data_IF_365662936911
#
_entry.id   IF_365662936911
#
_cell.length_a   1.000
_cell.length_b   1.000
_cell.length_c   1.000
_cell.angle_alpha   90.00
_cell.angle_beta   90.00
_cell.angle_gamma   90.00
#
_symmetry.space_group_name_H-M   'P 1'
#
loop_
_entity.id
_entity.type
_entity.pdbx_description
1 polymer ?
#
# COMPACT_ATOMS: atom_id res chain seq x y z
N UNK A 1 25.91 10.32 24.42
CA UNK A 1 24.63 9.48 23.54
C UNK A 1 24.30 10.79 22.86
N UNK A 2 23.48 10.59 21.35
CA UNK A 2 23.12 11.30 20.38
C UNK A 2 22.09 11.80 20.47
N UNK A 3 21.72 13.41 20.49
CA UNK A 3 20.66 14.07 20.84
C UNK A 3 19.61 13.57 19.85
N UNK A 4 18.44 13.62 20.57
CA UNK A 4 17.27 13.20 19.32
C UNK A 4 16.95 14.13 17.73
N UNK A 5 18.18 15.65 17.55
CA UNK A 5 18.17 16.75 16.56
C UNK A 5 19.26 15.55 15.42
N UNK A 6 20.33 15.36 15.92
CA UNK A 6 21.25 14.23 15.37
C UNK A 6 20.62 13.06 15.27
N UNK A 7 20.37 12.48 15.88
CA UNK A 7 19.55 11.21 15.12
C UNK A 7 18.43 11.19 13.55
N UNK A 8 17.95 12.17 14.25
CA UNK A 8 16.80 12.72 12.40
C UNK A 8 17.55 12.92 11.40
N UNK A 9 18.67 13.76 12.09
CA UNK A 9 19.57 13.72 10.50
C UNK A 9 20.52 12.75 9.90
N UNK A 10 20.65 12.32 10.83
CA UNK A 10 21.17 11.14 10.42
C UNK A 10 20.37 9.96 9.61
N UNK A 11 19.21 10.04 9.59
CA UNK A 11 18.34 9.28 9.19
C UNK A 11 17.60 10.24 8.02
N UNK A 12 17.59 10.95 7.52
CA UNK A 12 17.66 12.04 6.55
C UNK A 12 18.87 11.86 5.57
N UNK A 13 19.88 11.59 6.34
CA UNK A 13 21.11 11.28 6.19
C UNK A 13 21.14 9.64 4.74
N UNK A 14 20.55 8.69 5.46
CA UNK A 14 20.57 7.70 5.17
C UNK A 14 19.57 7.36 4.48
N UNK A 15 18.39 7.87 4.33
CA UNK A 15 17.25 8.30 3.24
C UNK A 15 17.83 8.66 1.83
N UNK A 16 18.32 9.95 1.99
CA UNK A 16 19.14 10.60 1.06
C UNK A 16 20.65 9.70 0.22
N UNK A 17 20.66 8.80 1.42
CA UNK A 17 22.26 8.31 0.31
C UNK A 17 23.56 9.24 0.13
N UNK A 18 23.33 9.15 2.01
CA UNK A 18 24.77 10.24 1.85
C UNK A 18 26.14 9.23 2.24
N UNK A 19 26.79 8.97 1.30
CA UNK A 19 28.16 8.06 2.04
C UNK A 19 28.82 8.40 3.24
N UNK A 20 28.85 7.38 4.19
CA UNK A 20 29.39 7.66 5.44
C UNK A 20 30.97 8.12 5.25
N UNK A 21 31.48 8.25 4.68
CA UNK A 21 33.31 9.04 4.51
C UNK A 21 32.55 10.43 4.14
N UNK A 22 31.76 11.05 3.63
CA UNK A 22 30.91 12.38 3.28
C UNK A 22 30.78 13.13 4.64
N UNK A 23 29.38 12.24 5.53
CA UNK A 23 29.17 12.19 6.70
C UNK A 23 30.41 12.61 7.85
N UNK A 24 30.91 11.58 7.89
CA UNK A 24 31.90 11.65 8.71
C UNK A 24 32.99 12.98 8.56
N UNK A 25 32.88 13.39 7.48
CA UNK A 25 33.68 14.44 7.50
C UNK A 25 32.78 15.99 7.78
N UNK A 26 31.15 15.84 7.65
CA UNK A 26 30.75 16.76 7.76
C UNK A 26 30.62 17.04 9.57
N UNK A 27 30.38 15.94 9.96
CA UNK A 27 29.93 15.91 11.53
C UNK A 27 31.51 15.92 11.86
N UNK A 28 32.85 15.99 11.28
CA UNK A 28 34.08 16.15 12.16
C UNK A 28 34.46 14.87 12.82
N UNK A 29 34.14 13.97 12.75
CA UNK A 29 33.98 12.73 13.79
C UNK A 29 34.87 11.30 13.00
N UNK A 30 35.49 10.82 13.40
CA UNK A 30 36.19 9.61 12.74
C UNK A 30 35.07 8.19 12.50
N UNK A 31 35.73 7.74 11.43
CA UNK A 31 34.73 6.23 11.30
C UNK A 31 34.88 4.95 12.28
N UNK A 32 35.95 5.46 13.03
CA UNK A 32 35.81 4.79 14.71
C UNK A 32 34.80 4.91 15.73
N UNK A 33 34.28 6.26 15.70
CA UNK A 33 33.33 6.75 16.46
C UNK A 33 31.82 5.64 16.39
N UNK A 34 31.43 5.25 17.63
CA UNK A 34 29.95 5.10 17.83
C UNK A 34 28.69 5.25 17.11
N UNK A 35 29.18 6.78 16.65
CA UNK A 35 27.97 7.44 15.87
C UNK A 35 27.60 7.06 14.23
N UNK A 36 29.27 7.25 13.73
CA UNK A 36 29.62 6.83 12.82
C UNK A 36 29.04 5.59 11.98
N UNK A 37 29.98 4.18 13.29
CA UNK A 37 29.12 2.91 13.18
C UNK A 37 28.24 2.84 12.77
N UNK A 38 27.13 3.37 13.99
CA UNK A 38 25.56 3.51 13.58
C UNK A 38 24.98 3.97 12.08
N UNK A 39 25.87 4.56 12.01
CA UNK A 39 25.21 5.54 10.51
C UNK A 39 25.96 4.43 9.31
N UNK A 40 26.92 3.73 9.34
CA UNK A 40 27.52 3.13 8.37
C UNK A 40 26.45 1.99 8.29
N UNK A 41 25.85 0.98 9.55
CA UNK A 41 25.12 0.02 9.28
C UNK A 41 23.62 0.58 8.31
N UNK A 42 23.28 1.63 9.03
CA UNK A 42 21.64 2.27 8.38
C UNK A 42 22.21 2.86 7.30
N UNK A 43 23.10 3.24 6.25
CA UNK A 43 23.23 3.59 4.90
C UNK A 43 23.35 2.68 4.20
N UNK A 44 23.96 1.22 4.74
CA UNK A 44 23.87 -0.22 4.29
C UNK A 44 22.72 -1.10 4.42
N UNK A 45 22.05 -0.87 4.86
CA UNK A 45 20.75 -1.05 5.25
C UNK A 45 19.91 0.23 4.17
N UNK A 46 20.22 1.05 4.28
CA UNK A 46 19.16 2.14 3.07
C UNK A 46 19.33 1.39 1.58
N UNK A 47 20.73 1.49 1.42
CA UNK A 47 21.57 0.72 0.17
C UNK A 47 20.51 -0.67 -0.25
N UNK A 48 20.67 -1.71 1.20
CA UNK A 48 20.06 -3.36 0.90
C UNK A 48 18.74 -3.10 0.52
N UNK A 49 17.89 -1.49 1.02
CA UNK A 49 16.34 -1.18 0.52
C UNK A 49 16.05 -0.68 -1.19
N UNK A 50 17.01 -0.39 -1.51
CA UNK A 50 17.06 -0.54 -3.12
C UNK A 50 16.78 -1.63 -3.83
N UNK A 51 17.68 -2.72 -3.16
CA UNK A 51 18.18 -4.27 -3.59
C UNK A 51 16.25 -4.69 -2.87
N UNK A 52 15.26 -4.26 -3.88
CA UNK A 52 14.09 -4.93 -3.98
C UNK A 52 13.95 -6.37 -4.37
N UNK A 53 14.77 -6.92 -4.27
CA UNK A 53 15.27 -7.95 -5.50
C UNK A 53 15.88 -9.17 -3.95
N UNK A 54 16.01 -8.63 -2.63
CA UNK A 54 16.71 -9.24 -1.58
C UNK A 54 15.87 -9.78 -0.53
N UNK A 55 14.33 -9.76 -0.64
CA UNK A 55 13.62 -10.52 0.50
C UNK A 55 13.88 -11.89 1.41
N UNK A 56 14.94 -12.34 0.42
CA UNK A 56 14.95 -13.70 0.63
C UNK A 56 16.30 -14.30 0.86
N UNK A 57 16.96 -13.64 2.19
CA UNK A 57 18.52 -14.20 2.77
C UNK A 57 18.53 -15.86 3.01
N UNK A 58 17.78 -16.46 2.67
CA UNK A 58 17.85 -18.09 2.31
C UNK A 58 16.73 -18.26 1.51
N UNK A 59 15.80 -17.94 0.45
CA UNK A 59 14.68 -18.67 -0.01
C UNK A 59 14.70 -17.93 -1.63
N UNK A 60 15.26 -18.65 -2.46
CA UNK A 60 15.27 -18.09 -3.69
C UNK A 60 13.79 -18.77 -4.20
N UNK A 61 13.57 -17.24 -5.68
CA UNK A 61 12.46 -17.82 -6.21
C UNK A 61 12.18 -19.16 -6.42
N UNK A 62 13.27 -19.79 -6.86
CA UNK A 62 13.12 -20.80 -7.39
C UNK A 62 12.94 -21.99 -6.33
N UNK A 63 13.58 -21.81 -5.46
CA UNK A 63 12.90 -22.87 -3.95
C UNK A 63 11.72 -22.86 -3.91
N UNK A 64 11.66 -21.14 -3.55
CA UNK A 64 9.80 -21.57 -3.25
C UNK A 64 8.95 -21.59 -4.56
N UNK A 65 8.94 -21.47 -6.01
CA UNK A 65 8.16 -22.33 -6.59
C UNK A 65 8.35 -23.67 -6.55
N UNK A 66 9.61 -24.54 -6.33
CA UNK A 66 9.24 -25.64 -6.18
C UNK A 66 8.46 -26.02 -4.91
N UNK A 67 9.11 -25.37 -4.08
CA UNK A 67 8.18 -25.40 -2.59
C UNK A 67 6.42 -25.17 -2.89
N UNK A 68 5.86 -24.33 -3.17
CA UNK A 68 4.61 -24.36 -4.63
C UNK A 68 3.95 -26.04 -5.06
N UNK A 69 4.63 -26.04 -6.00
CA UNK A 69 4.36 -27.60 -6.67
C UNK A 69 4.78 -28.72 -5.59
N UNK A 70 5.34 -29.10 -4.93
CA UNK A 70 5.36 -30.47 -3.66
C UNK A 70 4.31 -29.92 -2.76
N UNK A 71 3.76 -28.37 -2.46
CA UNK A 71 2.45 -28.07 -1.18
C UNK A 71 0.99 -28.74 -2.36
N UNK A 72 1.21 -28.73 -3.38
CA UNK A 72 0.11 -29.08 -4.31
C UNK A 72 0.23 -30.68 -4.09
N UNK A 73 1.44 -31.17 -4.66
CA UNK A 73 1.45 -32.75 -4.77
C UNK A 73 1.26 -32.92 -3.50
N UNK A 74 1.22 -32.74 -2.97
CA UNK A 74 1.81 -33.27 -1.67
C UNK A 74 0.02 -32.99 -0.46
N UNK A 75 -0.57 -32.34 -1.17
CA UNK A 75 -1.77 -31.62 -0.54
C UNK A 75 -1.17 -31.18 1.39
N UNK A 76 -0.46 -30.09 1.49
CA UNK A 76 -0.39 -29.59 2.41
C UNK A 76 -1.37 -28.99 3.12
N UNK A 77 -1.50 -29.01 4.05
CA UNK A 77 -2.56 -27.80 5.05
C UNK A 77 -2.13 -26.66 4.85
N UNK A 78 -2.99 -25.85 4.28
CA UNK A 78 -2.64 -24.29 4.06
C UNK A 78 -2.73 -23.55 5.12
N UNK A 79 -3.26 -23.68 6.26
CA UNK A 79 -3.31 -22.80 7.20
C UNK A 79 -2.02 -23.02 8.12
N UNK A 80 -1.63 -24.51 8.60
CA UNK A 80 0.03 -24.28 9.19
C UNK A 80 1.04 -24.54 8.22
N UNK A 81 0.64 -23.91 6.90
CA UNK A 81 2.04 -23.40 6.35
C UNK A 81 2.19 -21.92 6.57
N UNK A 82 1.07 -21.26 5.78
CA UNK A 82 1.11 -19.90 6.32
C UNK A 82 1.30 -19.40 7.55
N UNK A 83 1.22 -20.21 8.66
CA UNK A 83 1.32 -19.68 10.42
C UNK A 83 3.35 -19.99 9.61
N UNK A 84 4.06 -21.28 9.78
CA UNK A 84 5.00 -20.95 9.81
C UNK A 84 5.84 -20.39 8.71
N UNK A 85 5.20 -19.91 7.46
CA UNK A 85 5.64 -19.06 6.39
C UNK A 85 5.82 -17.73 6.95
N UNK A 86 4.83 -17.35 7.95
CA UNK A 86 4.48 -16.12 8.62
C UNK A 86 5.78 -16.13 9.71
N UNK A 87 5.91 -16.87 10.41
CA UNK A 87 6.72 -16.85 11.68
C UNK A 87 8.04 -17.11 11.42
N UNK A 88 8.27 -17.20 10.14
CA UNK A 88 9.75 -17.10 9.82
C UNK A 88 9.91 -16.13 8.81
N UNK A 89 9.14 -15.48 8.10
CA UNK A 89 9.69 -14.52 6.79
C UNK A 89 8.95 -12.99 7.03
N UNK A 90 7.87 -13.18 7.87
CA UNK A 90 7.10 -12.31 8.39
C UNK A 90 6.08 -12.07 7.40
N UNK A 91 4.83 -11.66 7.72
CA UNK A 91 3.35 -11.57 6.86
C UNK A 91 3.34 -10.62 5.27
N UNK A 92 4.21 -9.62 5.71
CA UNK A 92 3.95 -8.81 4.54
C UNK A 92 4.68 -9.92 3.72
N UNK A 93 5.91 -10.12 3.84
CA UNK A 93 6.83 -10.74 2.93
C UNK A 93 6.24 -12.01 2.10
N UNK A 94 5.57 -12.57 2.90
CA UNK A 94 4.81 -13.67 2.80
C UNK A 94 3.89 -13.24 1.82
N UNK A 95 3.16 -12.50 1.92
CA UNK A 95 1.84 -11.56 1.01
C UNK A 95 2.38 -11.39 -0.24
N UNK A 96 3.83 -10.57 0.03
CA UNK A 96 4.31 -10.59 -1.76
C UNK A 96 4.50 -11.92 -2.64
N UNK A 97 5.48 -12.89 -1.71
CA UNK A 97 5.39 -13.99 -2.36
C UNK A 97 4.55 -14.67 -2.91
N UNK A 98 3.34 -14.58 -2.12
CA UNK A 98 2.31 -15.28 -3.05
C UNK A 98 1.51 -14.55 -4.03
N UNK A 99 1.49 -13.34 -3.93
CA UNK A 99 1.15 -12.58 -5.19
C UNK A 99 1.79 -12.56 -6.17
N UNK A 100 3.25 -12.90 -5.92
CA UNK A 100 3.98 -13.00 -7.29
C UNK A 100 3.80 -14.17 -8.12
N UNK A 101 3.59 -14.75 -7.47
CA UNK A 101 3.42 -16.47 -7.58
C UNK A 101 1.82 -16.92 -8.31
N UNK A 102 1.36 -16.05 -8.42
CA UNK A 102 -0.21 -16.13 -9.06
C UNK A 102 -0.28 -15.91 -10.24
N UNK A 103 0.73 -15.05 -10.95
CA UNK A 103 0.75 -14.66 -12.37
C UNK A 103 1.99 -16.02 -13.03
N UNK A 104 1.97 -17.58 -12.47
CA UNK A 104 2.76 -18.97 -12.37
C UNK A 104 1.64 -19.61 -13.28
N UNK A 105 2.01 -20.83 -13.37
CA UNK A 105 1.25 -21.71 -14.03
C UNK A 105 0.44 -22.99 -13.13
N UNK A 106 -0.24 -23.78 -13.54
CA UNK A 106 -0.17 -25.14 -13.42
C UNK A 106 -0.75 -25.06 -11.55
N UNK A 107 0.64 -25.97 -11.17
CA UNK A 107 0.67 -26.29 -9.12
C UNK A 107 1.14 -24.89 -8.74
N UNK A 108 1.27 -24.33 -8.69
CA UNK A 108 1.91 -23.11 -8.42
C UNK A 108 1.00 -22.15 -8.34
N UNK A 109 0.37 -21.80 -9.15
CA UNK A 109 -0.68 -20.95 -9.00
C UNK A 109 -2.36 -21.42 -8.30
N UNK A 110 -2.14 -22.58 -8.72
CA UNK A 110 -2.89 -23.29 -7.44
C UNK A 110 -2.58 -23.07 -5.98
N UNK A 111 -1.99 -23.83 -6.02
CA UNK A 111 -0.91 -23.23 -4.13
C UNK A 111 -0.92 -21.88 -3.83
N UNK A 112 -0.27 -20.94 -4.35
CA UNK A 112 -0.40 -19.45 -4.36
C UNK A 112 -2.06 -18.97 -3.66
N UNK A 113 -3.18 -19.46 -4.63
CA UNK A 113 -4.13 -19.38 -4.45
C UNK A 113 -5.00 -19.97 -2.56
N UNK A 114 -4.88 -21.16 -2.89
CA UNK A 114 -4.69 -21.70 -1.14
C UNK A 114 -3.90 -21.20 -0.07
N UNK A 115 -3.09 -20.84 -0.69
CA UNK A 115 -2.13 -19.60 0.43
C UNK A 115 -2.63 -18.22 0.73
N UNK A 116 -3.31 -17.96 -0.10
CA UNK A 116 -3.68 -16.45 0.02
C UNK A 116 -4.96 -16.85 0.62
N UNK A 117 -5.84 -17.40 0.30
CA UNK A 117 -6.77 -17.84 1.05
C UNK A 117 -6.93 -18.21 2.81
N UNK A 118 -5.60 -18.94 3.04
CA UNK A 118 -5.23 -19.42 4.41
C UNK A 118 -5.01 -18.34 5.40
N UNK A 119 -3.94 -17.42 4.11
CA UNK A 119 -3.53 -16.17 4.85
C UNK A 119 -4.64 -15.26 5.59
N UNK A 120 -5.65 -14.70 5.00
CA UNK A 120 -6.78 -14.04 4.76
C UNK A 120 -7.69 -14.78 6.07
N UNK A 121 -7.83 -16.02 5.49
CA UNK A 121 -8.93 -16.68 6.75
C UNK A 121 -7.90 -16.73 8.45
N UNK A 122 -6.42 -16.97 8.26
CA UNK A 122 -5.55 -16.42 9.48
C UNK A 122 -5.68 -14.98 10.31
N UNK A 123 -5.52 -13.71 9.33
CA UNK A 123 -5.97 -12.48 10.09
C UNK A 123 -7.38 -12.61 10.56
N UNK A 124 -8.36 -13.10 9.65
CA UNK A 124 -9.97 -12.98 10.26
C UNK A 124 -10.34 -13.74 11.34
N UNK A 125 -9.35 -14.69 11.30
CA UNK A 125 -9.58 -15.60 12.95
C UNK A 125 -8.85 -14.86 14.07
N UNK A 126 -7.78 -14.01 13.79
CA UNK A 126 -7.19 -13.67 14.51
C UNK A 126 -7.20 -12.11 15.26
N UNK A 127 -8.83 -11.99 14.28
CA UNK A 127 -9.71 -10.80 14.50
C UNK A 127 -8.98 -9.33 14.49
N UNK A 128 -7.96 -9.35 13.31
CA UNK A 128 -7.33 -8.63 12.65
C UNK A 128 -8.26 -7.14 12.18
N UNK A 129 -8.18 -6.18 12.54
CA UNK A 129 -8.84 -5.04 11.95
C UNK A 129 -8.69 -4.92 10.34
N UNK A 130 -9.55 -3.95 9.51
CA UNK A 130 -8.86 -3.50 8.14
C UNK A 130 -7.61 -2.33 8.45
N UNK A 131 -7.44 -1.74 9.28
CA UNK A 131 -6.33 -0.67 10.06
C UNK A 131 -5.32 -1.65 9.99
N UNK A 132 -5.09 -2.59 10.87
CA UNK A 132 -4.52 -3.68 11.49
C UNK A 132 -3.30 -4.24 9.90
N UNK A 133 -4.56 -5.10 9.25
CA UNK A 133 -4.14 -5.73 7.98
C UNK A 133 -3.79 -4.78 6.83
N UNK A 134 -3.85 -3.52 6.74
CA UNK A 134 -3.50 -2.04 5.84
C UNK A 134 -1.93 -2.16 6.22
N UNK A 135 -1.73 -1.77 7.53
CA UNK A 135 -0.20 -1.30 7.81
C UNK A 135 0.48 -2.72 8.17
N UNK A 136 -0.01 -4.04 8.68
CA UNK A 136 0.84 -4.93 7.80
C UNK A 136 1.39 -4.82 6.15
N UNK A 137 0.76 -4.68 5.82
CA UNK A 137 0.64 -4.71 4.23
C UNK A 137 1.69 -3.55 4.01
N UNK A 138 2.44 -2.52 4.76
CA UNK A 138 2.14 -1.12 4.67
C UNK A 138 1.85 -0.40 3.63
N UNK A 139 0.69 -0.48 3.44
CA UNK A 139 0.26 0.37 2.46
C UNK A 139 -0.36 1.26 3.08
N UNK A 140 0.32 2.09 4.01
CA UNK A 140 0.29 3.68 4.40
C UNK A 140 1.42 4.11 3.54
N UNK A 141 2.63 3.32 3.62
CA UNK A 141 3.88 3.81 2.93
C UNK A 141 3.34 4.67 1.69
N UNK A 142 3.96 5.65 1.07
CA UNK A 142 3.58 6.86 0.11
C UNK A 142 4.61 5.81 -0.94
N UNK A 143 5.61 5.10 -0.71
CA UNK A 143 5.96 4.31 -1.82
C UNK A 143 5.07 2.97 -2.02
N UNK A 144 4.29 2.29 -1.39
CA UNK A 144 3.31 1.46 -1.83
C UNK A 144 1.80 2.17 -1.88
N UNK A 145 1.71 3.49 -2.32
CA UNK A 145 0.49 3.97 -2.22
C UNK A 145 0.58 3.90 -4.07
N UNK A 146 0.01 2.99 -4.48
CA UNK A 146 -0.44 3.02 -6.14
C UNK A 146 -1.28 1.64 -6.08
N UNK A 147 -2.52 2.17 -6.93
CA UNK A 147 -3.46 1.30 -7.43
C UNK A 147 -3.57 0.01 -8.37
N UNK A 148 -2.09 0.03 -8.71
CA UNK A 148 -1.55 -1.20 -9.06
C UNK A 148 -0.56 -2.33 -8.36
N UNK A 149 -0.11 -1.60 -6.97
CA UNK A 149 0.02 -2.15 -6.30
C UNK A 149 -0.62 -3.81 -5.91
N UNK A 150 -0.15 -4.78 -6.29
CA UNK A 150 -0.79 -6.22 -5.93
C UNK A 150 -1.36 -6.51 -4.32
N UNK A 151 -0.60 -5.84 -3.75
CA UNK A 151 -0.91 -6.10 -2.17
C UNK A 151 -2.26 -5.25 -1.80
N UNK A 152 -2.32 -4.18 -2.42
CA UNK A 152 -3.71 -3.28 -1.83
C UNK A 152 -4.70 -4.03 -3.22
N UNK A 153 -4.43 -4.27 -4.58
CA UNK A 153 -5.56 -4.11 -5.59
C UNK A 153 -5.98 -5.77 -5.49
N UNK A 154 -4.96 -6.45 -4.62
CA UNK A 154 -6.09 -7.96 -4.97
C UNK A 154 -5.90 -8.64 -3.39
N UNK A 155 -4.81 -8.54 -2.85
CA UNK A 155 -4.43 -8.79 -0.97
C UNK A 155 -5.54 -8.36 -0.41
N UNK A 156 -5.29 -6.93 -0.37
CA UNK A 156 -5.91 -6.13 0.78
C UNK A 156 -7.80 -5.94 0.52
N UNK A 157 -7.79 -5.79 -0.84
CA UNK A 157 -9.61 -6.18 -1.37
C UNK A 157 -9.77 -7.20 -1.16
N UNK A 158 -9.48 -8.43 -1.47
CA UNK A 158 -10.15 -10.00 -1.52
C UNK A 158 -10.64 -9.62 0.74
N UNK A 159 -9.48 -9.03 1.22
CA UNK A 159 -9.21 -9.64 2.51
C UNK A 159 -10.57 -8.71 3.48
N UNK A 160 -10.94 -6.85 2.76
CA UNK A 160 -12.09 -5.67 3.11
C UNK A 160 -12.90 -6.34 2.76
N UNK A 161 -13.36 -7.32 1.43
CA UNK A 161 -14.44 -7.85 1.00
C UNK A 161 -15.29 -9.54 2.14
N UNK A 162 -14.16 -10.08 2.50
CA UNK A 162 -14.42 -11.09 3.17
C UNK A 162 -14.56 -10.50 4.58
N UNK A 163 -13.40 -9.38 5.19
CA UNK A 163 -13.94 -8.74 6.56
C UNK A 163 -15.42 -8.21 6.84
N UNK A 164 -16.06 -7.73 5.65
CA UNK A 164 -17.46 -7.06 5.53
C UNK A 164 -18.88 -7.97 5.67
N UNK A 165 -18.48 -8.91 4.92
CA UNK A 165 -18.95 -10.42 4.86
C UNK A 165 -19.42 -10.96 6.41
N UNK A 166 -18.13 -11.58 6.85
CA UNK A 166 -18.25 -11.45 8.10
C UNK A 166 -18.53 -10.63 9.41
N UNK A 167 -18.57 -9.50 9.44
CA UNK A 167 -18.49 -8.25 10.16
C UNK A 167 -19.82 -7.58 9.90
N UNK A 168 -21.16 -7.52 9.73
CA UNK A 168 -21.97 -6.78 9.11
C UNK A 168 -21.96 -4.88 9.92
N UNK A 169 -22.25 -5.23 11.17
CA UNK A 169 -22.15 -4.53 12.06
C UNK A 169 -20.82 -2.95 11.85
N UNK A 170 -20.06 -3.87 11.70
CA UNK A 170 -18.22 -2.74 11.13
C UNK A 170 -17.81 -2.70 9.47
N UNK A 171 -18.95 -2.80 8.88
CA UNK A 171 -19.11 -2.67 7.48
C UNK A 171 -18.04 -1.59 7.11
N UNK A 172 -17.00 -1.24 6.51
CA UNK A 172 -16.53 -0.02 5.71
C UNK A 172 -16.20 -0.57 4.48
N UNK A 173 -16.56 0.49 3.82
CA UNK A 173 -16.52 0.35 1.89
C UNK A 173 -15.05 0.31 1.62
N UNK A 174 -14.75 0.03 1.23
CA UNK A 174 -13.13 -0.31 0.17
C UNK A 174 -12.67 1.15 0.07
N UNK A 175 -13.34 2.53 -0.18
CA UNK A 175 -13.10 3.84 -0.81
C UNK A 175 -13.13 4.25 0.76
N UNK A 176 -13.47 4.09 1.59
CA UNK A 176 -13.81 4.74 2.95
C UNK A 176 -12.46 4.49 3.62
N UNK A 177 -12.45 3.00 4.02
CA UNK A 177 -10.81 2.52 4.08
C UNK A 177 -9.69 3.56 3.20
N UNK A 178 -9.62 3.53 2.41
CA UNK A 178 -8.46 4.79 1.41
C UNK A 178 -8.86 6.14 2.23
N UNK A 179 -9.67 6.51 2.10
CA UNK A 179 -10.15 7.93 2.31
C UNK A 179 -9.41 7.99 3.55
N UNK A 180 -9.92 7.22 4.95
CA UNK A 180 -9.24 7.06 6.00
C UNK A 180 -7.72 7.06 6.26
N UNK A 181 -7.42 6.04 5.17
CA UNK A 181 -5.39 6.18 6.05
C UNK A 181 -4.54 7.16 4.75
N UNK A 182 -5.30 7.62 3.53
CA UNK A 182 -4.92 8.50 3.06
C UNK A 182 -5.08 9.78 2.46
N UNK A 183 -5.91 10.04 2.88
CA UNK A 183 -6.69 11.63 3.07
C UNK A 183 -7.53 11.13 1.63
N UNK A 184 -8.26 12.45 1.54
CA UNK A 184 -9.21 12.68 0.01
C UNK A 184 -8.21 13.29 -1.13
N UNK A 185 -7.21 13.97 -0.51
CA UNK A 185 -6.22 14.64 -1.58
C UNK A 185 -5.30 13.85 -1.69
N UNK A 186 -4.32 13.48 -1.31
CA UNK A 186 -3.59 12.15 -1.98
C UNK A 186 -4.40 10.91 -2.65
N UNK A 187 -5.56 10.51 -1.80
CA UNK A 187 -6.55 9.39 -2.80
C UNK A 187 -6.86 10.06 -4.30
N UNK A 188 -7.28 10.96 -4.23
CA UNK A 188 -8.21 11.36 -5.79
C UNK A 188 -7.19 11.60 -6.66
N UNK A 189 -5.70 12.07 -6.05
CA UNK A 189 -4.06 12.30 -7.03
C UNK A 189 -4.01 11.17 -7.72
N UNK A 190 -3.75 9.63 -6.53
CA UNK A 190 -3.57 8.42 -7.09
C UNK A 190 -4.73 7.71 -8.23
N UNK A 191 -6.14 8.17 -7.71
CA UNK A 191 -6.80 7.93 -8.41
C UNK A 191 -6.78 8.28 -9.88
N UNK A 192 -6.29 9.73 -10.02
CA UNK A 192 -6.54 10.57 -11.24
C UNK A 192 -5.17 9.98 -12.20
N UNK A 193 -4.14 9.86 -11.58
CA UNK A 193 -2.89 9.01 -11.93
C UNK A 193 -3.52 7.29 -12.88
N UNK A 194 -3.93 7.04 -11.98
CA UNK A 194 -4.05 5.74 -12.05
C UNK A 194 -5.34 5.25 -13.17
N UNK A 195 -6.33 6.48 -13.63
CA UNK A 195 -6.84 6.68 -15.34
C UNK A 195 -6.21 6.84 -15.90
N UNK A 196 -5.15 7.65 -16.45
CA UNK A 196 -3.97 7.74 -17.29
C UNK A 196 -3.43 6.45 -17.92
N UNK A 197 -3.60 4.97 -17.35
CA UNK A 197 -2.59 3.82 -17.28
C UNK A 197 -3.98 2.60 -17.22
N UNK A 198 -4.01 2.11 -18.35
CA UNK A 198 -4.82 1.19 -19.37
C UNK A 198 -5.29 0.28 -17.80
N UNK A 199 -4.64 -0.25 -17.63
CA UNK A 199 -4.78 -1.48 -16.76
C UNK A 199 -5.16 -1.38 -15.27
N UNK A 200 -5.02 -0.11 -15.31
CA UNK A 200 -5.49 0.39 -13.69
C UNK A 200 -7.50 0.81 -14.09
N UNK A 201 -7.42 2.17 -15.75
CA UNK A 201 -8.28 2.82 -15.77
C UNK A 201 -9.70 2.73 -14.80
N UNK A 202 -10.03 1.50 -15.37
CA UNK A 202 -11.78 0.93 -14.55
C UNK A 202 -11.66 0.75 -13.57
N UNK A 203 -10.98 0.15 -12.85
CA UNK A 203 -10.79 0.19 -11.21
C UNK A 203 -10.54 1.74 -11.07
N UNK A 204 -9.96 2.86 -11.28
CA UNK A 204 -9.74 4.06 -10.64
C UNK A 204 -10.72 5.00 -11.39
N UNK A 205 -11.54 4.56 -12.59
CA UNK A 205 -12.85 5.69 -12.73
C UNK A 205 -13.92 5.13 -11.57
N UNK A 206 -13.90 3.54 -11.51
CA UNK A 206 -15.39 2.84 -10.32
C UNK A 206 -14.53 3.50 -8.89
N UNK A 207 -13.68 3.95 -8.61
CA UNK A 207 -13.08 4.38 -7.13
C UNK A 207 -13.49 5.51 -6.96
N UNK A 208 -13.19 6.20 -8.05
CA UNK A 208 -13.21 8.27 -8.27
C UNK A 208 -14.46 8.20 -8.15
N UNK A 209 -15.34 7.70 -8.41
CA UNK A 209 -16.91 7.99 -8.76
C UNK A 209 -17.48 7.64 -7.12
N UNK A 210 -16.89 6.37 -6.56
CA UNK A 210 -17.68 6.16 -5.27
C UNK A 210 -16.55 7.40 -4.43
N UNK A 211 -15.66 7.72 -4.63
CA UNK A 211 -15.21 9.27 -4.06
C UNK A 211 -15.94 10.61 -3.99
N UNK A 212 -15.80 10.61 -5.58
CA UNK A 212 -17.15 11.99 -5.46
C UNK A 212 -18.45 11.37 -4.24
N UNK A 213 -19.37 10.63 -4.57
CA UNK A 213 -20.42 10.13 -3.77
C UNK A 213 -20.07 10.51 -2.78
N UNK A 214 -18.77 9.69 -1.82
CA UNK A 214 -18.81 10.11 -0.35
C UNK A 214 -18.73 11.70 0.25
N UNK A 215 -17.61 12.22 -0.81
CA UNK A 215 -17.56 13.76 -0.72
C UNK A 215 -19.04 14.29 -0.65
N UNK A 216 -20.08 13.27 -1.71
CA UNK A 216 -21.02 14.39 -1.63
C UNK A 216 -22.28 14.29 -0.56
N UNK A 217 -21.83 12.73 0.06
CA UNK A 217 -22.71 12.36 1.39
C UNK A 217 -22.68 13.09 2.41
N UNK A 218 -21.30 13.41 2.58
CA UNK A 218 -20.40 14.26 3.66
C UNK A 218 -20.66 15.71 3.01
N UNK A 219 -21.66 16.46 2.06
CA UNK A 219 -21.65 17.76 1.56
C UNK A 219 -20.61 18.70 1.80
N UNK A 220 -19.51 18.05 1.08
CA UNK A 220 -18.18 18.51 1.29
C UNK A 220 -18.52 19.96 0.11
N UNK A 221 -18.51 21.56 0.27
CA UNK A 221 -18.45 22.09 -0.62
C UNK A 221 -17.37 22.17 -1.68
N UNK A 222 -18.08 22.72 -2.85
CA UNK A 222 -17.13 22.55 -3.94
C UNK A 222 -16.38 23.16 -4.02
N UNK A 223 -15.81 24.24 -3.36
CA UNK A 223 -14.34 25.27 -3.25
C UNK A 223 -13.35 24.14 -2.30
N UNK A 224 -14.00 23.37 -1.40
CA UNK A 224 -13.10 22.56 -0.59
C UNK A 224 -12.74 21.27 -1.77
N UNK A 225 -13.32 20.94 -2.77
CA UNK A 225 -12.99 19.76 -3.41
C UNK A 225 -11.72 20.83 -4.67
N UNK A 226 -11.96 21.85 -4.83
CA UNK A 226 -11.36 22.64 -5.82
C UNK A 226 -10.15 22.65 -5.57
N UNK A 227 -9.83 22.71 -4.03
CA UNK A 227 -8.21 23.04 -3.36
C UNK A 227 -7.76 22.05 -3.19
N UNK A 228 -8.18 20.47 -2.83
CA UNK A 228 -7.59 19.03 -2.52
C UNK A 228 -7.58 18.80 -4.08
N UNK A 229 -8.12 19.16 -5.56
CA UNK A 229 -7.66 18.51 -6.63
C UNK A 229 -6.48 19.77 -6.83
N UNK A 230 -6.04 20.70 -6.29
CA UNK A 230 -4.85 21.60 -6.20
C UNK A 230 -5.09 22.47 -8.06
N UNK A 231 -6.28 22.49 -7.90
CA UNK A 231 -6.94 23.62 -9.48
C UNK A 231 -6.56 24.64 -9.63
N UNK A 232 -5.44 25.03 -10.31
CA UNK A 232 -4.69 26.58 -10.60
C UNK A 232 -6.12 27.01 -11.68
N UNK A 233 -6.31 28.37 -11.50
CA UNK A 233 -7.48 28.92 -12.47
C UNK A 233 -6.72 29.09 -14.03
N UNK A 234 -5.84 28.70 -14.45
CA UNK A 234 -5.43 28.79 -15.39
C UNK A 234 -4.88 27.57 -16.52
N UNK A 235 -5.51 26.50 -16.19
CA UNK A 235 -5.08 24.85 -17.06
C UNK A 235 -6.72 24.80 -17.66
N UNK A 236 -7.25 25.17 -18.90
CA UNK A 236 -8.61 25.11 -19.11
C UNK A 236 -9.18 23.54 -19.15
N UNK A 237 -8.19 22.13 -19.31
CA UNK A 237 -8.84 21.28 -19.27
C UNK A 237 -7.23 19.63 -18.77
N UNK A 238 -7.70 19.77 -17.81
CA UNK A 238 -7.00 18.72 -17.16
C UNK A 238 -7.64 17.39 -16.41
N UNK A 239 -7.58 16.34 -16.18
CA UNK A 239 -8.03 15.42 -15.90
C UNK A 239 -8.45 15.87 -14.19
N UNK A 240 -7.93 16.60 -13.45
CA UNK A 240 -7.89 17.33 -11.90
C UNK A 240 -9.56 17.88 -12.28
N UNK A 241 -9.40 18.42 -13.60
CA UNK A 241 -10.87 19.73 -13.52
C UNK A 241 -11.86 18.98 -13.97
N UNK A 242 -11.84 17.63 -14.96
CA UNK A 242 -13.00 16.79 -15.24
C UNK A 242 -13.70 16.19 -13.96
N UNK A 243 -12.97 15.82 -13.20
CA UNK A 243 -13.07 15.58 -11.67
C UNK A 243 -13.97 16.32 -10.69
N UNK A 244 -13.59 17.64 -10.96
CA UNK A 244 -14.12 18.87 -9.88
C UNK A 244 -15.68 19.13 -10.70
N UNK A 245 -15.61 19.08 -11.77
CA UNK A 245 -17.11 19.50 -13.01
C UNK A 245 -17.88 18.65 -12.40
N UNK A 246 -17.24 17.04 -12.69
CA UNK A 246 -18.28 15.74 -12.22
C UNK A 246 -18.83 16.40 -11.17
N UNK A 247 -18.02 16.73 -10.24
CA UNK A 247 -18.52 16.71 -8.86
C UNK A 247 -19.54 18.15 -8.66
N UNK A 248 -18.88 19.06 -9.05
CA UNK A 248 -19.96 20.52 -8.70
C UNK A 248 -21.30 19.91 -9.58
N UNK A 249 -21.11 19.59 -11.11
CA UNK A 249 -22.52 18.66 -11.15
C UNK A 249 -23.69 18.10 -10.38
N UNK A 250 -22.97 17.03 -9.68
CA UNK A 250 -23.28 16.43 -8.80
C UNK A 250 -23.95 17.08 -7.79
N UNK A 251 -23.30 18.28 -7.01
CA UNK A 251 -23.53 18.76 -5.93
C UNK A 251 -24.58 19.80 -6.09
N UNK A 252 -24.46 20.72 -7.61
CA UNK A 252 -25.86 21.30 -7.71
C UNK A 252 -26.94 20.71 -8.01
N UNK A 253 -27.05 19.61 -8.19
CA UNK A 253 -28.27 18.61 -8.75
C UNK A 253 -28.64 18.12 -7.58
N UNK A 254 -28.24 17.56 -6.21
CA UNK A 254 -28.89 17.48 -5.06
C UNK A 254 -28.84 18.71 -3.99
N UNK A 255 -28.18 19.67 -4.00
CA UNK A 255 -28.73 20.75 -2.79
C UNK A 255 -28.74 21.77 -3.74
N UNK A 256 -29.03 22.33 -4.86
CA UNK A 256 -29.43 23.86 -5.49
C UNK A 256 -30.57 22.80 -6.49
N UNK A 257 -30.79 21.94 -6.75
CA UNK A 257 -32.11 21.71 -7.70
C UNK A 257 -33.47 21.19 -7.21
N UNK A 258 -33.43 21.43 -5.34
CA UNK A 258 -34.57 21.16 -4.40
C UNK A 258 -34.95 22.13 -3.94
N UNK A 259 -34.48 23.57 -4.16
CA UNK A 259 -35.57 24.78 -3.65
C UNK A 259 -35.59 26.06 -4.96
N UNK A 260 -36.18 25.35 -5.88
CA UNK A 260 -36.66 25.71 -7.19
C UNK A 260 -38.53 25.10 -6.95
#
# INVERSE_FOLDING_TARGET
MATNLQLSLLNKWARDKKPPAEVSKLLNVGSSDTLMKTYAKKYDWALKTVVEENVLENLTKDTWLKYLDDFTKKKHDASSTISQLTDRYGGMSVAQMIEMSKDSEGAQKVAARALQAAQIKGWLDSKMSVDDVFQLLKLDDKANMRLDNPLLSRTFRMFTNQFSKKNPDAQTSFIETLRRNYGDEALSKMLISAKGVSSTKTTATSLQTQLLDKWLEAGKRPSSVFKWLQLKRSVMDNAERQVYETYAMKFKTKYLAGHL
#
